data_IF_148676219120
#
_entry.id   IF_148676219120
#
_cell.length_a   1.000
_cell.length_b   1.000
_cell.length_c   1.000
_cell.angle_alpha   90.00
_cell.angle_beta   90.00
_cell.angle_gamma   90.00
#
_symmetry.space_group_name_H-M   'P 1'
#
loop_
_entity.id
_entity.type
_entity.pdbx_description
1 polymer ?
#
# COMPACT_ATOMS: atom_id res chain seq x y z
N UNK A 1 -12.36 -31.64 -25.58
CA UNK A 1 -11.12 -31.33 -23.94
C UNK A 1 -11.77 -30.04 -23.86
N UNK A 2 -12.06 -30.47 -22.46
CA UNK A 2 -12.97 -28.98 -21.79
C UNK A 2 -12.16 -29.19 -20.37
N UNK A 3 -11.03 -27.84 -20.92
CA UNK A 3 -10.02 -27.81 -20.09
C UNK A 3 -11.16 -27.02 -18.72
N UNK A 4 -11.39 -27.74 -17.46
CA UNK A 4 -11.92 -27.07 -16.28
C UNK A 4 -10.93 -26.61 -15.95
N UNK A 5 -10.81 -24.93 -15.62
CA UNK A 5 -10.08 -24.47 -14.67
C UNK A 5 -10.82 -24.49 -13.35
N UNK A 6 -10.31 -25.76 -12.40
CA UNK A 6 -10.29 -25.55 -11.35
C UNK A 6 -9.55 -23.92 -10.46
N UNK A 7 -10.52 -23.23 -10.56
CA UNK A 7 -9.87 -21.91 -9.41
C UNK A 7 -9.32 -22.57 -8.15
N UNK A 8 -7.90 -22.47 -8.32
CA UNK A 8 -6.90 -22.33 -7.40
C UNK A 8 -7.53 -21.48 -5.95
N UNK A 9 -7.78 -22.28 -4.87
CA UNK A 9 -8.09 -21.88 -3.52
C UNK A 9 -7.13 -20.87 -2.94
N UNK A 10 -7.61 -19.88 -2.65
CA UNK A 10 -6.78 -18.77 -2.04
C UNK A 10 -7.15 -18.50 -0.92
N UNK A 11 -6.49 -18.69 0.30
CA UNK A 11 -6.81 -17.96 1.71
C UNK A 11 -6.75 -16.83 1.77
N UNK A 12 -6.93 -16.38 2.90
CA UNK A 12 -7.35 -14.88 3.67
C UNK A 12 -7.33 -14.94 5.08
N UNK A 13 -6.01 -14.53 5.75
CA UNK A 13 -6.14 -14.21 6.69
C UNK A 13 -5.86 -12.65 7.36
N UNK A 14 -6.15 -12.10 7.93
CA UNK A 14 -6.13 -10.92 8.97
C UNK A 14 -5.60 -10.72 10.04
N UNK A 15 -5.15 -9.31 10.54
CA UNK A 15 -4.36 -9.49 11.72
C UNK A 15 -4.83 -7.78 11.70
N UNK A 16 -5.07 -7.09 13.34
CA UNK A 16 -4.61 -5.88 13.52
C UNK A 16 -3.68 -5.51 14.23
N UNK A 17 -2.36 -4.69 13.77
CA UNK A 17 -0.98 -4.47 14.53
C UNK A 17 -1.61 -3.36 14.94
N UNK A 18 -0.69 -3.13 16.59
CA UNK A 18 -0.94 -1.98 17.32
C UNK A 18 -0.10 -1.52 17.70
N UNK A 19 0.76 0.06 17.85
CA UNK A 19 1.38 0.43 18.76
C UNK A 19 1.03 1.60 19.53
N UNK A 20 1.96 2.41 20.29
CA UNK A 20 1.49 3.54 20.43
C UNK A 20 1.13 5.07 19.59
N UNK A 21 1.21 4.64 18.45
CA UNK A 21 0.78 5.51 17.28
C UNK A 21 -0.94 5.31 16.53
N UNK A 22 -1.20 4.14 16.96
CA UNK A 22 -2.30 3.33 16.49
C UNK A 22 -2.50 2.06 16.29
N UNK A 23 -3.63 1.69 15.16
CA UNK A 23 -3.49 0.83 14.87
C UNK A 23 -4.18 0.29 13.27
N UNK A 24 -3.42 -0.82 13.14
CA UNK A 24 -4.36 -0.92 11.09
C UNK A 24 -4.27 -2.13 11.04
N UNK A 25 -4.49 -2.60 9.44
CA UNK A 25 -5.08 -3.88 9.41
C UNK A 25 -4.03 -4.65 8.56
N UNK A 26 -3.42 -6.10 8.53
CA UNK A 26 -2.61 -6.69 7.44
C UNK A 26 -3.90 -7.65 7.41
N UNK A 27 -3.34 -7.98 5.83
CA UNK A 27 -4.48 -9.11 5.11
C UNK A 27 -3.30 -10.02 4.36
N UNK A 28 -3.29 -10.81 4.65
CA UNK A 28 -2.05 -11.86 4.11
C UNK A 28 -3.07 -13.20 3.03
N UNK A 29 -2.60 -13.23 2.08
CA UNK A 29 -3.36 -13.81 0.85
C UNK A 29 -2.31 -14.89 0.71
N UNK A 30 -2.89 -15.93 0.38
CA UNK A 30 -1.89 -17.47 0.41
C UNK A 30 -2.90 -18.10 -0.84
N UNK A 31 -2.03 -18.20 -1.71
CA UNK A 31 -2.41 -19.53 -2.67
C UNK A 31 -1.86 -20.87 -2.46
N UNK A 32 -2.44 -21.64 -3.57
CA UNK A 32 -2.59 -23.01 -2.85
C UNK A 32 -1.12 -23.52 -3.17
N UNK A 33 -0.36 -22.76 -3.95
CA UNK A 33 1.52 -22.73 -3.75
C UNK A 33 2.20 -22.35 -2.74
N UNK A 34 2.11 -21.89 -1.73
CA UNK A 34 2.67 -20.91 -0.46
C UNK A 34 2.88 -19.63 -0.85
N UNK A 35 2.72 -18.99 -2.29
CA UNK A 35 2.79 -17.80 -2.53
C UNK A 35 2.18 -17.10 -1.67
N UNK A 36 2.61 -15.44 -0.76
CA UNK A 36 1.87 -15.28 -0.11
C UNK A 36 1.91 -13.07 -0.88
N UNK A 37 1.01 -12.66 -0.35
CA UNK A 37 1.28 -11.40 -0.71
C UNK A 37 0.24 -10.56 0.72
N UNK A 38 1.24 -9.92 1.54
CA UNK A 38 0.99 -9.16 2.74
C UNK A 38 0.63 -7.68 2.52
N UNK A 39 -1.08 -7.45 2.37
CA UNK A 39 -1.11 -5.83 2.55
C UNK A 39 -1.61 -5.12 3.59
N UNK A 40 -1.26 -3.87 4.02
CA UNK A 40 -1.19 -3.47 4.85
C UNK A 40 -2.64 -2.12 4.46
N UNK A 41 -3.80 -1.85 5.56
CA UNK A 41 -4.69 -0.64 5.52
C UNK A 41 -3.96 0.39 5.64
N UNK A 42 -2.70 0.48 6.29
CA UNK A 42 -2.51 1.70 6.30
C UNK A 42 -1.29 2.42 5.06
N UNK A 43 -2.30 3.03 4.23
CA UNK A 43 -1.06 3.95 2.89
C UNK A 43 -1.85 2.92 2.08
N UNK A 44 -3.15 1.74 1.86
CA UNK A 44 -3.05 0.70 1.07
C UNK A 44 -1.22 0.07 0.15
N UNK A 45 -0.64 -0.49 1.35
CA UNK A 45 0.67 -0.75 1.14
C UNK A 45 0.58 -2.12 1.05
N UNK A 46 1.66 -2.65 0.17
CA UNK A 46 2.30 -3.91 0.11
C UNK A 46 3.49 -4.02 1.37
N UNK A 47 3.42 -4.71 2.32
CA UNK A 47 4.19 -5.44 3.24
C UNK A 47 5.27 -6.23 2.76
N UNK A 48 4.89 -7.23 2.43
CA UNK A 48 5.54 -8.39 1.98
C UNK A 48 4.51 -9.06 0.30
N UNK A 49 5.91 -10.01 -0.30
CA UNK A 49 5.40 -10.81 -1.50
C UNK A 49 6.67 -11.69 -1.19
N UNK A 50 5.84 -13.23 -1.07
CA UNK A 50 6.91 -14.33 -0.87
C UNK A 50 6.54 -15.01 -2.05
N UNK A 51 7.41 -15.86 -2.58
CA UNK A 51 7.56 -16.25 -4.07
C UNK A 51 8.80 -17.60 -3.37
N UNK A 52 8.80 -18.70 -4.31
CA UNK A 52 9.37 -19.50 -4.52
C UNK A 52 10.69 -19.01 -4.94
N UNK A 53 12.02 -19.52 -4.41
CA UNK A 53 12.76 -19.10 -5.45
C UNK A 53 13.24 -20.55 -6.64
N UNK A 54 14.34 -20.68 -7.63
CA UNK A 54 14.67 -21.66 -8.42
C UNK A 54 14.80 -23.07 -7.98
N UNK A 55 15.22 -22.73 -6.26
CA UNK A 55 15.16 -24.22 -5.70
C UNK A 55 14.11 -24.69 -4.51
N UNK A 56 12.89 -23.92 -4.67
CA UNK A 56 11.34 -23.54 -4.72
C UNK A 56 11.66 -23.38 -2.44
N UNK A 57 12.71 -22.80 -2.52
CA UNK A 57 13.07 -22.12 -1.17
C UNK A 57 11.79 -20.47 -1.36
N UNK A 58 11.14 -20.09 -0.21
CA UNK A 58 10.18 -19.33 -0.45
C UNK A 58 10.75 -18.37 0.06
N UNK A 59 10.77 -16.77 -0.32
CA UNK A 59 11.84 -15.56 0.17
C UNK A 59 10.65 -14.44 0.14
N UNK A 60 10.97 -13.52 0.92
CA UNK A 60 10.25 -12.09 0.47
C UNK A 60 10.96 -11.34 -0.56
N UNK A 61 10.52 -10.89 -1.35
CA UNK A 61 10.78 -9.67 -2.31
C UNK A 61 10.54 -8.35 -2.45
N UNK A 62 9.96 -7.99 -1.38
CA UNK A 62 9.56 -6.57 -1.24
C UNK A 62 10.23 -6.15 -0.36
N UNK A 63 11.08 -4.71 -0.26
CA UNK A 63 11.75 -4.09 0.40
C UNK A 63 11.25 -3.21 1.57
N UNK A 64 11.15 -4.02 2.49
CA UNK A 64 10.63 -3.25 4.05
C UNK A 64 10.64 -3.47 5.32
N UNK A 65 10.11 -3.27 6.25
CA UNK A 65 10.22 -3.55 7.41
C UNK A 65 9.93 -4.72 8.23
N UNK A 66 10.96 -4.98 8.69
CA UNK A 66 10.92 -6.34 9.36
C UNK A 66 9.47 -6.91 10.75
N UNK A 67 9.12 -5.66 10.96
CA UNK A 67 8.37 -6.15 12.06
C UNK A 67 6.97 -5.05 11.58
N UNK A 68 5.92 -5.61 11.17
CA UNK A 68 4.65 -4.48 10.75
C UNK A 68 4.67 -2.88 11.39
N UNK A 69 4.45 -3.10 13.17
CA UNK A 69 4.26 -2.11 13.69
C UNK A 69 5.31 -0.68 12.93
N UNK A 70 6.24 -1.10 12.50
CA UNK A 70 7.33 0.08 11.81
C UNK A 70 6.81 0.59 10.89
N UNK A 71 6.02 0.28 10.33
CA UNK A 71 5.59 0.82 8.93
C UNK A 71 4.72 2.09 9.27
N UNK A 72 4.17 2.43 11.35
CA UNK A 72 3.69 3.21 11.47
C UNK A 72 4.63 4.58 12.02
N UNK A 73 5.77 4.07 11.95
CA UNK A 73 6.95 5.21 12.21
C UNK A 73 7.50 5.50 10.74
N UNK A 74 7.21 5.06 9.56
CA UNK A 74 8.12 5.30 8.14
C UNK A 74 7.82 6.40 7.80
N UNK A 75 8.88 6.76 7.16
CA UNK A 75 9.04 8.31 6.46
C UNK A 75 8.97 8.04 5.24
N UNK A 76 9.20 6.81 4.29
CA UNK A 76 10.21 6.40 3.34
C UNK A 76 8.60 6.20 2.28
N UNK A 77 7.55 6.04 2.77
CA UNK A 77 6.69 5.51 2.66
C UNK A 77 6.52 4.53 1.93
N UNK A 78 7.85 3.05 2.27
CA UNK A 78 8.07 1.82 2.11
C UNK A 78 6.83 1.01 1.56
N UNK A 79 6.54 0.51 0.33
CA UNK A 79 5.28 -0.10 0.09
C UNK A 79 3.72 0.31 -0.04
N UNK A 80 4.21 1.91 0.48
CA UNK A 80 2.80 2.55 0.26
C UNK A 80 2.33 3.37 -1.12
N UNK A 81 1.13 3.25 -1.13
CA UNK A 81 0.37 3.98 -2.42
C UNK A 81 0.45 5.27 -2.68
N UNK A 82 0.76 6.13 -3.36
CA UNK A 82 0.34 7.54 -3.45
C UNK A 82 -0.44 7.55 -4.15
N UNK A 83 -1.28 8.69 -3.28
CA UNK A 83 -2.56 9.58 -4.06
C UNK A 83 -2.95 9.96 -3.17
N UNK A 84 -4.26 10.94 -3.65
CA UNK A 84 -4.96 10.88 -4.92
C UNK A 84 -4.51 10.94 -6.33
N UNK A 85 -3.01 11.69 -6.26
CA UNK A 85 -2.38 12.08 -6.99
C UNK A 85 -1.13 11.56 -6.90
N UNK A 86 -0.45 10.81 -7.70
CA UNK A 86 1.00 10.74 -7.93
C UNK A 86 1.86 11.59 -8.31
N UNK A 87 3.64 11.73 -7.33
CA UNK A 87 4.36 12.42 -7.59
C UNK A 87 4.21 14.12 -7.59
N UNK A 88 4.97 15.07 -8.05
CA UNK A 88 5.11 16.15 -8.13
C UNK A 88 3.81 16.86 -9.13
N UNK A 89 3.14 18.01 -8.72
CA UNK A 89 2.56 18.93 -9.62
C UNK A 89 3.06 19.78 -9.32
N UNK A 90 3.91 21.06 -10.25
CA UNK A 90 4.30 21.92 -10.38
C UNK A 90 3.56 22.95 -9.59
N UNK A 91 4.18 23.50 -8.63
CA UNK A 91 3.55 24.93 -7.78
C UNK A 91 1.95 24.17 -7.78
N UNK A 92 2.10 23.03 -7.62
CA UNK A 92 0.42 23.01 -7.20
C UNK A 92 -0.96 22.96 -8.39
N UNK A 93 -0.17 23.96 -9.70
CA UNK A 93 -1.76 23.72 -10.38
C UNK A 93 -1.37 23.06 -11.39
N UNK A 94 -2.91 22.72 -11.95
CA UNK A 94 -3.06 22.24 -13.19
C UNK A 94 -4.35 22.24 -14.01
N UNK A 95 -4.73 22.26 -14.80
CA UNK A 95 -6.09 21.88 -15.66
C UNK A 95 -6.49 21.11 -16.03
N UNK A 96 -8.14 21.40 -15.88
CA UNK A 96 -8.86 19.74 -16.14
C UNK A 96 -9.68 20.49 -17.65
N UNK A 97 -10.06 20.69 -18.85
CA UNK A 97 -10.65 21.30 -19.35
C UNK A 97 -10.18 22.92 -19.49
N UNK A 98 -11.46 23.46 -19.13
CA UNK A 98 -11.17 24.86 -18.63
C UNK A 98 -10.92 25.35 -17.48
N UNK A 99 -11.16 24.37 -16.83
CA UNK A 99 -10.82 25.10 -14.77
C UNK A 99 -9.75 24.55 -14.64
N UNK A 100 -9.23 25.54 -13.88
CA UNK A 100 -7.79 25.20 -12.78
C UNK A 100 -7.97 25.03 -11.60
N UNK A 101 -7.47 24.51 -11.17
CA UNK A 101 -7.02 23.67 -9.31
C UNK A 101 -6.06 24.02 -9.16
N UNK A 102 -5.93 24.91 -7.56
CA UNK A 102 -4.96 25.08 -6.90
C UNK A 102 -5.03 24.42 -5.96
N UNK A 103 -3.74 23.28 -5.52
CA UNK A 103 -3.36 21.80 -4.59
C UNK A 103 -2.73 22.91 -3.45
N UNK A 104 -2.83 22.46 -2.50
CA UNK A 104 -1.88 22.92 -1.52
C UNK A 104 -0.31 21.82 -1.78
N UNK A 105 0.43 23.05 -1.17
CA UNK A 105 1.86 22.57 -1.23
C UNK A 105 2.71 22.15 -0.23
N UNK A 106 2.87 20.89 -0.31
CA UNK A 106 3.22 19.74 0.65
C UNK A 106 4.87 19.67 0.06
N UNK A 107 5.30 19.67 -0.81
CA UNK A 107 6.80 19.82 -1.06
C UNK A 107 7.18 21.23 -1.86
N UNK A 108 7.75 22.28 -1.25
CA UNK A 108 7.46 23.57 -2.31
C UNK A 108 9.10 23.58 -3.18
N UNK A 109 8.49 24.04 -4.22
CA UNK A 109 7.23 24.66 -4.54
C UNK A 109 6.28 23.98 -5.15
N UNK A 110 6.31 22.63 -5.21
CA UNK A 110 5.47 21.70 -5.63
C UNK A 110 4.29 21.12 -4.67
N UNK A 111 3.26 20.50 -5.16
CA UNK A 111 2.31 19.61 -4.55
C UNK A 111 2.92 18.33 -4.35
N UNK A 112 3.11 17.30 -4.09
CA UNK A 112 3.46 15.71 -3.97
C UNK A 112 2.22 14.81 -3.43
N UNK A 113 2.47 13.81 -3.98
CA UNK A 113 2.12 12.69 -3.52
C UNK A 113 0.52 12.77 -2.88
N UNK A 114 -0.39 13.75 -3.44
CA UNK A 114 -2.18 13.80 -2.57
C UNK A 114 -1.69 14.74 -1.29
N UNK A 115 -1.12 15.77 -1.09
CA UNK A 115 -0.88 16.74 -0.23
C UNK A 115 -0.72 16.22 0.96
N UNK A 116 -1.39 17.05 2.28
CA UNK A 116 -1.05 16.57 3.24
C UNK A 116 -2.05 15.58 3.93
N UNK A 117 -3.15 15.11 3.66
CA UNK A 117 -3.55 14.41 3.62
C UNK A 117 -3.72 13.01 2.70
N UNK A 118 -2.81 12.66 2.28
CA UNK A 118 -2.30 11.56 1.24
C UNK A 118 -2.44 10.40 1.90
N UNK A 119 -2.91 9.43 0.74
CA UNK A 119 -3.37 8.07 0.95
C UNK A 119 -2.36 7.02 1.75
N UNK A 120 -1.27 7.54 1.43
CA UNK A 120 -0.33 6.74 2.05
C UNK A 120 0.11 6.92 3.79
N UNK A 121 -0.49 8.13 4.20
CA UNK A 121 -0.86 8.24 5.69
C UNK A 121 -2.26 7.99 6.25
N UNK A 122 -2.78 7.27 5.75
CA UNK A 122 -4.06 7.26 6.31
C UNK A 122 -4.15 5.60 6.19
N UNK A 123 -5.19 5.21 7.21
CA UNK A 123 -5.58 3.72 7.41
C UNK A 123 -7.17 3.61 6.46
N UNK A 124 -6.29 2.90 5.57
CA UNK A 124 -8.12 2.49 4.49
C UNK A 124 -9.22 1.43 5.01
N UNK A 125 -8.78 0.96 6.34
CA UNK A 125 -9.64 0.03 6.76
C UNK A 125 -10.81 0.65 7.67
N UNK A 126 -10.75 2.09 7.86
CA UNK A 126 -11.28 3.39 8.79
C UNK A 126 -12.71 3.74 7.62
N UNK A 127 -13.89 3.36 8.05
CA UNK A 127 -14.64 4.41 7.17
C UNK A 127 -14.78 5.41 8.08
N UNK A 128 -14.08 6.95 6.54
CA UNK A 128 -14.37 8.43 7.40
C UNK A 128 -15.38 8.47 8.04
N UNK A 129 -15.69 8.93 9.77
CA UNK A 129 -16.58 9.33 10.14
C UNK A 129 -16.90 10.78 10.01
#
# INVERSE_FOLDING_TARGET
>A
MMLTLHAKKMDIFSSDISSAKGTFRVFRLVNSQGCEAALSSLGAGITAIRVPDARGRIDDVVLGYARPADYLYDSACAGKTPGRYANRIARGRFSIGRDEYQLAINNPPNALHGGQRRISQRDMGRRAS
#
